data_IF_577736810823
#
_entry.id   IF_577736810823
#
_cell.length_a   1.000
_cell.length_b   1.000
_cell.length_c   1.000
_cell.angle_alpha   90.00
_cell.angle_beta   90.00
_cell.angle_gamma   90.00
#
_symmetry.space_group_name_H-M   'P 1'
#
loop_
_entity.id
_entity.type
_entity.pdbx_description
1 polymer ?
#
# COMPACT_ATOMS: atom_id res chain seq x y z
N UNK A 1 0.90 29.19 29.27
CA UNK A 1 1.03 27.91 28.73
C UNK A 1 2.34 27.74 28.23
N UNK A 2 3.17 27.31 28.99
CA UNK A 2 4.70 26.65 29.02
C UNK A 2 4.91 25.89 27.71
N UNK A 3 4.95 26.83 26.60
CA UNK A 3 5.58 26.08 25.47
C UNK A 3 7.11 25.43 25.59
N UNK A 4 7.15 24.21 26.06
CA UNK A 4 8.03 23.71 25.78
C UNK A 4 8.38 23.63 24.25
N UNK A 5 10.06 23.79 24.34
CA UNK A 5 10.50 24.06 22.79
C UNK A 5 10.26 22.70 21.86
N UNK A 6 10.28 22.44 20.72
CA UNK A 6 10.43 21.32 20.34
C UNK A 6 11.63 21.04 20.44
N UNK A 7 12.62 20.91 21.09
CA UNK A 7 13.72 20.20 21.18
C UNK A 7 13.42 19.56 22.95
N UNK A 8 12.76 20.60 23.60
CA UNK A 8 12.69 19.85 24.90
C UNK A 8 11.94 18.43 24.37
N UNK A 9 10.74 18.33 23.84
CA UNK A 9 9.82 17.53 23.64
C UNK A 9 11.02 15.94 22.80
N UNK A 10 11.85 16.81 22.28
CA UNK A 10 12.55 15.28 21.74
C UNK A 10 13.57 14.78 22.41
N UNK A 11 13.90 15.71 23.49
CA UNK A 11 14.98 15.27 24.58
C UNK A 11 14.21 14.18 25.28
N UNK A 12 12.71 14.70 26.22
CA UNK A 12 11.89 14.30 26.71
C UNK A 12 11.41 12.72 26.04
N UNK A 13 11.29 12.53 25.01
CA UNK A 13 11.14 11.02 24.29
C UNK A 13 12.29 10.26 24.05
N UNK A 14 13.53 11.18 23.73
CA UNK A 14 14.86 10.10 23.96
C UNK A 14 14.92 9.71 25.75
N UNK A 15 14.99 10.49 26.51
CA UNK A 15 15.00 9.66 27.61
C UNK A 15 14.40 8.83 27.88
N UNK A 16 12.47 8.95 27.67
CA UNK A 16 11.65 8.11 28.01
C UNK A 16 11.91 6.59 27.16
N UNK A 17 12.47 6.56 25.59
CA UNK A 17 13.45 5.92 25.05
C UNK A 17 14.29 4.82 25.99
N UNK A 18 15.61 5.77 26.17
CA UNK A 18 16.13 5.25 27.07
C UNK A 18 15.92 4.26 28.60
N UNK A 19 15.01 4.81 28.92
CA UNK A 19 14.56 4.62 30.14
C UNK A 19 13.75 3.49 29.90
N UNK A 20 13.07 3.30 28.74
CA UNK A 20 12.67 1.91 28.47
C UNK A 20 13.42 0.40 27.88
N UNK A 21 14.41 1.33 27.07
CA UNK A 21 15.42 0.25 26.72
C UNK A 21 16.39 -0.26 28.03
N UNK A 22 16.68 0.68 29.52
CA UNK A 22 16.95 0.32 30.30
C UNK A 22 16.57 -0.93 31.61
N UNK A 23 15.24 -0.66 31.03
CA UNK A 23 14.74 -1.78 32.14
C UNK A 23 15.09 -3.03 31.73
N UNK A 24 15.39 -3.91 32.77
CA UNK A 24 16.06 -5.48 32.47
C UNK A 24 15.28 -6.28 32.41
N UNK A 25 13.86 -6.19 32.29
CA UNK A 25 12.82 -6.94 31.77
C UNK A 25 12.81 -7.06 30.43
N UNK A 26 12.94 -5.87 29.70
CA UNK A 26 12.87 -5.45 28.68
C UNK A 26 14.53 -6.00 27.81
N UNK A 27 15.37 -5.75 28.44
CA UNK A 27 16.47 -6.46 27.90
C UNK A 27 16.48 -8.06 27.88
N UNK A 28 16.31 -8.48 29.25
CA UNK A 28 15.67 -10.15 28.74
C UNK A 28 15.02 -10.47 27.68
N UNK A 29 14.10 -9.37 27.52
CA UNK A 29 12.71 -10.28 26.50
C UNK A 29 13.68 -9.48 24.52
N UNK A 30 14.39 -8.87 25.31
CA UNK A 30 15.32 -8.17 23.93
C UNK A 30 16.29 -9.53 23.80
N UNK A 31 17.09 -9.74 24.41
CA UNK A 31 17.90 -11.02 24.19
C UNK A 31 17.22 -12.56 24.02
N UNK A 32 16.30 -12.40 24.64
CA UNK A 32 15.28 -13.72 24.27
C UNK A 32 14.76 -14.05 22.41
N UNK A 33 14.22 -12.51 21.99
CA UNK A 33 13.92 -12.11 20.84
C UNK A 33 14.79 -12.28 19.55
N UNK A 34 16.41 -11.76 20.49
CA UNK A 34 17.23 -12.19 19.15
C UNK A 34 17.57 -13.39 19.63
N UNK A 35 17.93 -14.49 20.01
CA UNK A 35 17.72 -16.16 20.34
C UNK A 35 16.60 -16.78 19.45
N UNK A 36 15.21 -16.61 19.87
CA UNK A 36 14.32 -16.96 18.93
C UNK A 36 14.32 -16.85 17.39
N UNK A 37 14.70 -15.34 17.59
CA UNK A 37 14.99 -15.31 15.42
C UNK A 37 16.00 -15.72 15.30
N UNK A 38 17.63 -16.12 15.89
CA UNK A 38 18.35 -16.64 15.60
C UNK A 38 17.87 -18.01 15.39
N UNK A 39 17.52 -18.68 16.12
CA UNK A 39 16.81 -20.15 16.09
C UNK A 39 16.34 -20.61 15.05
N UNK A 40 15.06 -19.89 14.88
CA UNK A 40 14.15 -20.04 14.07
C UNK A 40 14.69 -19.73 12.79
N UNK A 41 15.88 -18.84 12.12
CA UNK A 41 16.64 -18.55 11.25
C UNK A 41 17.33 -19.99 10.86
N UNK A 42 18.22 -20.41 11.89
CA UNK A 42 19.58 -21.27 12.06
C UNK A 42 19.25 -22.53 11.91
N UNK A 43 17.86 -23.21 12.60
CA UNK A 43 17.35 -24.69 12.48
C UNK A 43 17.18 -24.94 11.02
N UNK A 44 16.31 -24.38 9.99
CA UNK A 44 16.51 -24.31 8.80
C UNK A 44 17.37 -24.24 8.15
N UNK A 45 18.34 -23.42 8.44
CA UNK A 45 19.62 -23.38 7.54
C UNK A 45 20.64 -24.75 7.87
N UNK A 46 20.35 -25.41 8.47
CA UNK A 46 21.61 -26.15 9.48
C UNK A 46 21.24 -27.73 8.65
N UNK A 47 19.70 -27.70 8.23
CA UNK A 47 19.26 -29.15 7.95
C UNK A 47 19.23 -29.06 6.76
N UNK A 48 19.10 -27.50 5.57
CA UNK A 48 19.45 -27.67 4.51
C UNK A 48 20.99 -27.70 4.46
N UNK A 49 21.83 -27.38 5.03
CA UNK A 49 23.17 -27.65 4.83
C UNK A 49 23.36 -29.01 4.74
N UNK A 50 22.89 -29.47 5.65
CA UNK A 50 23.36 -31.15 6.11
C UNK A 50 22.54 -31.93 4.92
N UNK A 51 21.21 -31.52 4.89
CA UNK A 51 20.60 -32.25 3.36
C UNK A 51 20.92 -31.99 2.24
N UNK A 52 21.93 -30.69 1.86
CA UNK A 52 22.73 -30.67 0.52
C UNK A 52 23.96 -31.19 0.45
N UNK A 53 24.58 -31.74 1.39
CA UNK A 53 25.54 -32.31 1.87
C UNK A 53 25.41 -33.87 1.05
N UNK A 54 24.19 -34.61 1.62
CA UNK A 54 23.66 -35.77 1.12
C UNK A 54 23.35 -36.04 -0.54
N UNK A 55 22.59 -34.81 -1.06
CA UNK A 55 22.06 -35.09 -2.35
C UNK A 55 23.10 -34.69 -3.61
N UNK A 56 24.86 -34.25 -2.99
CA UNK A 56 25.64 -34.28 -3.97
C UNK A 56 25.48 -34.93 -5.12
N UNK A 57 25.07 -36.14 -4.81
CA UNK A 57 25.03 -37.63 -5.62
C UNK A 57 23.87 -37.55 -6.93
N UNK A 58 22.93 -36.38 -6.95
CA UNK A 58 21.99 -37.43 -7.78
C UNK A 58 21.57 -35.46 -8.48
N UNK A 59 22.16 -34.87 -9.26
CA UNK A 59 22.21 -34.24 -10.03
C UNK A 59 20.61 -34.69 -11.77
N UNK A 60 19.89 -34.46 -10.63
CA UNK A 60 18.57 -34.27 -11.34
C UNK A 60 17.98 -33.49 -12.19
N UNK A 61 18.71 -34.09 -13.64
CA UNK A 61 18.38 -33.31 -15.39
C UNK A 61 16.91 -32.69 -15.04
N UNK A 62 16.49 -31.65 -14.65
CA UNK A 62 15.75 -30.43 -14.98
C UNK A 62 15.33 -30.53 -15.86
N UNK A 63 14.11 -31.63 -16.80
CA UNK A 63 13.13 -31.48 -17.79
C UNK A 63 12.05 -31.05 -16.99
N UNK A 64 12.24 -29.59 -18.00
CA UNK A 64 10.98 -28.44 -17.32
C UNK A 64 9.76 -28.90 -17.93
N UNK A 65 8.85 -29.12 -17.27
CA UNK A 65 7.54 -29.59 -17.46
C UNK A 65 6.71 -30.72 -16.84
N UNK A 66 7.64 -31.56 -16.26
CA UNK A 66 7.47 -33.23 -16.06
C UNK A 66 6.53 -32.62 -14.36
N UNK A 67 5.57 -33.42 -14.08
CA UNK A 67 5.44 -33.50 -12.64
C UNK A 67 6.16 -33.62 -11.41
N UNK A 68 7.34 -34.18 -11.66
CA UNK A 68 8.17 -34.31 -10.73
C UNK A 68 8.99 -32.48 -10.72
N UNK A 69 8.98 -32.26 -11.47
CA UNK A 69 9.60 -30.94 -11.14
C UNK A 69 8.84 -29.71 -10.85
N UNK A 70 7.20 -30.01 -10.88
CA UNK A 70 6.24 -29.25 -9.74
C UNK A 70 6.24 -29.55 -8.45
N UNK A 71 6.62 -30.94 -8.03
CA UNK A 71 6.95 -31.73 -6.82
C UNK A 71 8.22 -31.24 -6.03
N UNK A 72 8.82 -30.93 -6.84
CA UNK A 72 10.28 -30.50 -6.03
C UNK A 72 10.14 -28.58 -5.94
N UNK A 73 9.76 -28.00 -6.36
CA UNK A 73 9.09 -26.79 -6.22
C UNK A 73 8.18 -26.37 -5.07
N UNK A 74 7.07 -27.60 -4.74
CA UNK A 74 6.59 -27.61 -3.65
C UNK A 74 7.38 -28.38 -2.37
N UNK A 75 7.99 -28.76 -2.52
CA UNK A 75 9.06 -29.28 -1.46
C UNK A 75 9.96 -28.00 -1.04
N UNK A 76 10.83 -27.14 -1.95
CA UNK A 76 11.41 -26.36 -1.75
C UNK A 76 10.36 -24.77 -0.82
N UNK A 77 9.58 -24.64 -1.35
CA UNK A 77 8.10 -23.79 -0.67
C UNK A 77 7.89 -24.26 0.91
N UNK A 78 7.63 -25.98 0.86
CA UNK A 78 7.33 -26.27 2.03
C UNK A 78 8.92 -25.97 3.37
N UNK A 79 10.01 -25.97 2.57
CA UNK A 79 11.27 -25.73 3.55
C UNK A 79 11.09 -23.99 3.70
N UNK A 80 10.39 -23.40 3.35
CA UNK A 80 10.31 -22.32 3.70
C UNK A 80 9.23 -21.60 4.52
N UNK A 81 8.77 -23.08 4.85
CA UNK A 81 7.27 -22.45 5.83
C UNK A 81 7.56 -23.05 7.24
N UNK A 82 8.87 -24.07 7.59
CA UNK A 82 8.98 -24.39 8.56
C UNK A 82 9.96 -22.96 9.58
N UNK A 83 10.22 -21.97 9.09
CA UNK A 83 10.87 -20.57 9.82
C UNK A 83 9.90 -19.97 10.53
N UNK A 84 8.41 -19.87 10.20
CA UNK A 84 7.38 -19.11 10.73
C UNK A 84 6.55 -19.81 11.49
N UNK A 85 6.72 -21.29 10.99
CA UNK A 85 6.15 -22.39 12.30
C UNK A 85 7.30 -22.75 13.45
N UNK A 86 8.43 -22.27 13.45
CA UNK A 86 9.32 -22.77 14.54
C UNK A 86 9.50 -21.86 15.11
N UNK A 87 9.35 -20.29 14.60
CA UNK A 87 9.12 -19.13 15.45
C UNK A 87 8.25 -18.89 16.19
N UNK A 88 6.86 -19.43 15.59
CA UNK A 88 5.59 -19.57 16.35
C UNK A 88 5.71 -20.13 17.69
N UNK A 89 6.39 -21.72 17.15
CA UNK A 89 6.40 -22.62 18.43
C UNK A 89 7.38 -22.27 19.42
N UNK A 90 8.50 -21.58 19.28
CA UNK A 90 9.43 -21.12 19.79
C UNK A 90 9.19 -19.77 20.74
N UNK A 91 8.35 -18.95 20.34
CA UNK A 91 7.45 -17.71 20.72
C UNK A 91 6.55 -18.15 21.82
N UNK A 92 6.02 -19.34 21.90
CA UNK A 92 5.07 -19.83 22.80
C UNK A 92 5.46 -20.85 23.85
N UNK A 93 6.52 -21.26 23.81
CA UNK A 93 7.61 -21.61 24.60
C UNK A 93 8.15 -20.60 25.69
N UNK A 94 8.65 -19.72 24.35
CA UNK A 94 9.17 -18.49 25.77
C UNK A 94 8.54 -17.56 26.19
N UNK A 95 7.21 -17.01 25.75
CA UNK A 95 6.46 -16.92 26.49
C UNK A 95 5.79 -17.96 27.56
N UNK A 96 5.72 -18.66 27.99
CA UNK A 96 5.33 -19.68 28.71
C UNK A 96 6.65 -19.76 29.38
N UNK A 97 8.08 -19.87 29.84
CA UNK A 97 8.64 -19.47 30.16
C UNK A 97 9.07 -18.32 31.06
N UNK A 98 8.45 -17.50 30.35
CA UNK A 98 8.81 -15.74 31.00
C UNK A 98 7.73 -15.68 32.31
N UNK A 99 6.37 -16.71 31.40
CA UNK A 99 4.62 -16.42 33.03
C UNK A 99 5.22 -17.16 33.49
N UNK A 100 6.09 -18.41 33.38
CA UNK A 100 6.44 -19.32 34.60
C UNK A 100 7.21 -18.75 35.98
N UNK A 101 8.05 -17.74 35.30
CA UNK A 101 9.07 -16.62 36.47
C UNK A 101 8.51 -15.53 36.58
N UNK A 102 7.60 -15.27 36.68
CA UNK A 102 6.59 -14.36 36.69
C UNK A 102 6.98 -13.20 35.98
N UNK A 103 7.69 -13.57 34.87
CA UNK A 103 7.84 -12.12 33.97
C UNK A 103 7.06 -11.59 33.05
N UNK A 104 6.95 -10.17 32.98
CA UNK A 104 6.09 -9.96 31.64
C UNK A 104 6.52 -9.74 30.28
N UNK A 105 5.82 -10.31 29.34
CA UNK A 105 6.03 -10.94 28.22
C UNK A 105 5.63 -9.93 27.02
N UNK A 106 4.95 -8.64 26.95
CA UNK A 106 4.79 -7.59 25.71
C UNK A 106 5.12 -7.85 24.84
N UNK A 107 6.83 -7.67 24.62
CA UNK A 107 7.34 -7.97 23.28
C UNK A 107 7.61 -9.44 22.77
N UNK A 108 7.64 -10.39 23.47
CA UNK A 108 7.71 -11.67 22.73
C UNK A 108 5.83 -12.18 22.41
N UNK A 109 4.99 -11.27 23.08
CA UNK A 109 3.21 -11.25 22.77
C UNK A 109 3.45 -10.38 21.32
N UNK A 110 4.11 -9.34 20.96
CA UNK A 110 4.26 -8.34 19.97
C UNK A 110 5.06 -9.18 18.79
N UNK A 111 5.42 -10.40 19.38
CA UNK A 111 6.24 -11.14 18.06
C UNK A 111 5.45 -12.11 17.29
N UNK A 112 4.02 -12.83 18.29
CA UNK A 112 3.15 -13.61 17.59
C UNK A 112 2.71 -13.50 16.57
N UNK A 113 2.43 -11.79 16.08
CA UNK A 113 1.52 -11.38 15.01
C UNK A 113 2.66 -11.42 13.82
N UNK A 114 3.54 -11.16 14.08
CA UNK A 114 4.99 -11.13 12.71
C UNK A 114 5.02 -12.53 12.06
N UNK A 115 4.91 -13.46 13.01
CA UNK A 115 5.00 -15.15 12.27
C UNK A 115 3.91 -15.27 11.87
N UNK A 116 2.80 -15.30 12.34
CA UNK A 116 1.83 -15.83 12.04
C UNK A 116 1.21 -14.78 10.30
N UNK A 117 1.56 -13.32 10.46
CA UNK A 117 2.12 -12.83 9.08
C UNK A 117 2.83 -13.42 7.83
N UNK A 118 4.04 -13.56 8.60
CA UNK A 118 5.15 -14.67 7.61
C UNK A 118 4.30 -16.24 7.30
N UNK A 119 3.49 -16.85 8.18
CA UNK A 119 3.31 -17.91 8.00
C UNK A 119 2.21 -17.97 6.69
N UNK A 120 1.38 -16.64 7.03
CA UNK A 120 -0.13 -16.72 5.99
C UNK A 120 0.57 -16.21 4.66
N UNK A 121 1.85 -14.59 4.78
CA UNK A 121 2.35 -14.58 3.72
C UNK A 121 2.64 -15.79 2.49
N UNK A 122 3.73 -16.85 3.42
CA UNK A 122 4.00 -18.22 2.83
C UNK A 122 3.27 -18.69 2.12
N UNK A 123 2.08 -19.14 3.11
CA UNK A 123 0.55 -19.88 2.67
C UNK A 123 0.26 -19.39 1.52
N UNK A 124 -0.07 -18.32 1.29
CA UNK A 124 -0.84 -17.82 -0.04
C UNK A 124 -0.20 -17.89 -1.02
N UNK A 125 1.10 -17.43 -1.01
CA UNK A 125 2.57 -17.32 -2.08
C UNK A 125 2.15 -18.83 -2.47
N UNK A 126 2.46 -19.94 -1.58
CA UNK A 126 2.93 -21.02 -1.98
C UNK A 126 1.56 -21.73 -2.51
N UNK A 127 0.36 -21.14 -2.55
CA UNK A 127 -1.07 -21.58 -3.16
C UNK A 127 -1.03 -20.62 -4.44
N UNK A 128 -0.61 -19.86 -4.59
CA UNK A 128 -0.18 -19.01 -5.85
C UNK A 128 0.26 -20.02 -7.01
N UNK A 129 1.86 -20.24 -6.26
CA UNK A 129 2.75 -21.20 -7.11
C UNK A 129 1.79 -22.46 -7.65
N UNK A 130 1.22 -23.06 -6.79
CA UNK A 130 0.88 -24.35 -6.85
C UNK A 130 -0.42 -24.16 -7.85
N UNK A 131 -1.43 -23.32 -7.57
CA UNK A 131 -2.55 -22.70 -8.82
C UNK A 131 -1.70 -21.86 -10.12
N UNK A 132 -1.24 -21.00 -10.11
CA UNK A 132 -1.20 -20.85 -11.24
C UNK A 132 0.69 -20.63 -11.82
N UNK A 133 0.48 -20.59 -13.41
CA UNK A 133 1.89 -20.44 -13.60
C UNK A 133 2.95 -19.71 -13.21
N UNK A 134 4.44 -20.36 -13.23
CA UNK A 134 5.37 -19.54 -12.34
C UNK A 134 5.35 -17.82 -13.06
N UNK A 135 5.16 -17.78 -13.96
CA UNK A 135 5.26 -15.90 -14.05
C UNK A 135 3.89 -14.94 -13.61
N UNK A 136 2.93 -15.66 -13.59
CA UNK A 136 1.92 -15.48 -13.38
C UNK A 136 1.98 -15.15 -11.44
N UNK A 137 2.14 -16.63 -11.08
CA UNK A 137 2.33 -16.68 -9.40
C UNK A 137 3.19 -15.40 -8.81
N UNK A 138 4.78 -15.30 -9.84
CA UNK A 138 5.54 -14.32 -9.64
C UNK A 138 5.17 -13.29 -9.46
N UNK A 139 4.14 -12.36 -10.75
CA UNK A 139 3.32 -11.34 -10.76
C UNK A 139 2.68 -11.57 -9.62
N UNK A 140 1.94 -12.11 -9.07
CA UNK A 140 0.75 -11.68 -8.29
C UNK A 140 1.55 -11.78 -6.88
N UNK A 141 2.63 -12.32 -6.69
CA UNK A 141 3.07 -12.57 -5.67
C UNK A 141 3.80 -10.95 -5.56
N UNK A 142 4.48 -10.70 -6.46
CA UNK A 142 5.37 -9.27 -6.38
C UNK A 142 4.82 -8.27 -6.25
N UNK A 143 3.63 -8.15 -6.76
CA UNK A 143 2.85 -6.81 -7.25
C UNK A 143 1.95 -6.46 -6.23
N UNK A 144 1.25 -7.58 -5.72
CA UNK A 144 0.06 -7.69 -4.26
C UNK A 144 0.45 -8.11 -3.24
N UNK A 145 0.99 -9.50 -2.87
CA UNK A 145 1.39 -9.62 -1.64
C UNK A 145 2.58 -9.26 -0.89
N UNK A 146 3.32 -8.66 -1.92
CA UNK A 146 4.70 -8.02 -1.10
C UNK A 146 4.38 -7.10 -0.29
N UNK A 147 4.03 -5.54 -1.29
CA UNK A 147 3.18 -4.53 -0.64
C UNK A 147 2.20 -4.88 0.46
N UNK A 148 1.32 -5.36 0.46
CA UNK A 148 0.61 -5.83 1.24
C UNK A 148 1.39 -6.66 2.50
N UNK A 149 2.04 -7.06 2.64
CA UNK A 149 3.43 -7.85 3.57
C UNK A 149 3.86 -6.90 4.16
N UNK A 150 4.31 -5.83 3.36
CA UNK A 150 5.17 -4.55 4.02
C UNK A 150 4.01 -4.00 4.65
N UNK A 151 3.23 -3.18 4.33
CA UNK A 151 2.23 -2.82 4.67
C UNK A 151 1.71 -3.23 6.18
N UNK A 152 1.34 -4.71 6.45
CA UNK A 152 1.05 -4.85 7.50
C UNK A 152 2.31 -5.24 8.47
N UNK A 153 3.57 -5.16 7.74
CA UNK A 153 4.56 -4.98 9.26
C UNK A 153 4.70 -3.79 9.63
N UNK A 154 4.56 -2.89 8.57
CA UNK A 154 4.36 -0.88 9.04
C UNK A 154 3.16 -1.45 10.11
N UNK A 155 2.07 -1.63 10.12
CA UNK A 155 1.21 -1.22 11.05
C UNK A 155 1.50 -2.17 12.57
N UNK A 156 2.09 -3.30 11.95
CA UNK A 156 2.55 -4.23 13.51
C UNK A 156 3.52 -3.87 14.27
N UNK A 157 4.40 -2.74 13.34
CA UNK A 157 5.56 -1.89 13.91
C UNK A 157 4.89 -0.71 14.64
N UNK A 158 4.21 -0.05 14.09
CA UNK A 158 3.29 0.81 14.93
C UNK A 158 2.50 0.80 16.12
N UNK A 159 2.25 -0.65 15.92
CA UNK A 159 1.59 -1.26 17.43
C UNK A 159 2.28 -1.67 18.27
N UNK A 160 3.48 -1.94 17.89
CA UNK A 160 4.40 -2.28 18.66
C UNK A 160 4.43 -0.55 19.73
N UNK A 161 5.35 -0.21 18.41
CA UNK A 161 5.39 1.27 19.11
C UNK A 161 4.69 1.69 20.34
N UNK A 162 3.26 1.57 19.61
CA UNK A 162 1.92 2.40 20.53
C UNK A 162 1.54 1.74 21.99
N UNK A 163 1.48 0.55 21.67
CA UNK A 163 0.78 -0.15 22.38
C UNK A 163 1.54 -1.12 23.38
N UNK A 164 3.11 -1.50 23.09
CA UNK A 164 3.43 -2.39 23.54
C UNK A 164 4.56 -1.70 24.66
N UNK A 165 5.54 -0.72 23.75
CA UNK A 165 6.51 -0.04 24.30
C UNK A 165 5.85 1.32 25.10
N UNK A 166 4.42 2.03 24.69
CA UNK A 166 4.25 2.98 25.40
C UNK A 166 4.86 4.60 24.26
N UNK A 167 5.31 4.31 23.48
CA UNK A 167 6.21 5.59 23.58
C UNK A 167 5.31 5.90 22.11
N UNK A 168 3.98 5.20 21.46
CA UNK A 168 3.41 5.99 20.22
C UNK A 168 2.05 7.55 20.27
N UNK A 169 1.96 7.50 21.80
CA UNK A 169 1.12 8.87 22.45
C UNK A 169 2.31 10.00 22.88
N UNK A 170 3.54 9.96 23.08
CA UNK A 170 4.44 11.14 23.46
C UNK A 170 4.02 11.82 22.06
N UNK A 171 3.73 13.01 22.60
CA UNK A 171 4.05 14.50 21.51
C UNK A 171 5.99 14.31 21.67
N UNK A 172 5.91 14.48 19.60
CA UNK A 172 7.70 14.60 19.33
C UNK A 172 7.46 16.39 19.17
N UNK A 173 6.51 17.43 18.72
CA UNK A 173 6.43 18.49 18.40
C UNK A 173 5.02 19.07 17.87
N UNK A 174 4.84 20.03 18.15
CA UNK A 174 3.20 20.82 18.02
C UNK A 174 4.10 21.24 17.04
N UNK A 175 2.53 21.44 15.71
CA UNK A 175 2.74 22.38 14.87
C UNK A 175 1.19 22.70 14.65
N UNK A 176 0.89 23.97 14.15
CA UNK A 176 -0.59 24.57 13.82
C UNK A 176 -1.56 24.09 14.95
N UNK A 177 -0.72 23.93 16.19
CA UNK A 177 -2.09 23.57 17.36
C UNK A 177 -2.35 21.85 17.46
N UNK A 178 -1.68 21.45 16.46
CA UNK A 178 -1.48 19.69 16.34
C UNK A 178 -0.21 19.47 17.51
N UNK A 179 -0.58 18.77 18.42
CA UNK A 179 0.34 17.66 18.76
C UNK A 179 0.80 16.64 17.88
N UNK A 180 1.98 16.34 17.33
CA UNK A 180 2.53 15.38 16.53
C UNK A 180 2.85 14.44 17.30
N UNK A 181 2.23 13.03 17.09
CA UNK A 181 2.58 12.08 17.94
C UNK A 181 3.51 11.31 17.18
N UNK A 182 4.09 10.55 18.12
CA UNK A 182 4.83 9.21 16.73
C UNK A 182 3.80 8.36 16.23
N UNK A 183 2.64 8.02 17.10
CA UNK A 183 2.02 7.29 16.27
C UNK A 183 1.09 7.51 15.57
N UNK A 184 1.17 8.97 15.56
CA UNK A 184 0.20 9.65 14.40
C UNK A 184 1.16 9.84 13.11
N UNK A 185 2.56 10.48 13.01
CA UNK A 185 3.24 10.32 12.20
C UNK A 185 3.21 8.59 11.29
N UNK A 186 3.60 7.85 12.19
CA UNK A 186 3.66 6.41 11.64
C UNK A 186 2.83 5.96 11.21
N UNK A 187 1.40 6.43 11.68
CA UNK A 187 0.13 6.11 10.76
C UNK A 187 -0.10 6.88 9.26
N UNK A 188 -0.01 8.34 9.49
CA UNK A 188 0.09 8.49 8.03
C UNK A 188 0.84 8.29 7.53
N UNK A 189 2.73 7.68 7.52
CA UNK A 189 3.37 7.20 6.45
C UNK A 189 2.85 6.30 6.01
N UNK A 190 1.80 5.18 6.70
CA UNK A 190 1.38 3.86 6.23
C UNK A 190 0.48 4.04 5.59
N UNK A 191 -0.79 5.21 5.93
CA UNK A 191 -1.77 5.54 4.82
C UNK A 191 -0.93 6.12 3.54
N UNK A 192 -0.19 7.07 3.45
CA UNK A 192 0.41 7.40 2.28
C UNK A 192 1.08 5.94 1.76
N UNK A 193 1.94 5.36 2.45
CA UNK A 193 1.90 3.99 1.97
C UNK A 193 0.78 3.23 0.42
N UNK A 194 -0.06 3.16 1.90
CA UNK A 194 -1.24 2.29 1.40
C UNK A 194 -2.29 2.90 -0.15
N UNK A 195 -1.95 4.18 -0.08
CA UNK A 195 -2.72 4.51 -1.30
C UNK A 195 -1.69 4.95 -2.35
N UNK A 196 -0.59 5.07 -2.32
CA UNK A 196 0.70 4.94 -3.42
C UNK A 196 0.62 3.48 -4.19
N UNK A 197 0.09 2.62 -3.06
CA UNK A 197 0.76 0.69 -4.01
C UNK A 197 -1.37 0.68 -4.15
N UNK A 198 -1.91 1.37 -3.53
CA UNK A 198 -3.18 1.44 -4.44
C UNK A 198 -3.54 2.24 -5.92
N UNK A 199 -2.89 3.43 -5.54
CA UNK A 199 -2.98 4.06 -6.87
C UNK A 199 -2.37 3.38 -7.84
N UNK A 200 -0.89 3.11 -7.92
CA UNK A 200 -0.31 2.44 -8.76
C UNK A 200 -1.12 0.79 -9.26
N UNK A 201 -1.44 -0.01 -8.19
CA UNK A 201 -2.86 -1.24 -8.59
C UNK A 201 -3.58 -0.47 -9.38
N UNK A 202 -4.47 0.17 -9.17
CA UNK A 202 -5.65 0.63 -10.08
C UNK A 202 -5.03 0.77 -11.42
N UNK A 203 -3.76 2.28 -11.48
CA UNK A 203 -3.34 2.80 -12.37
C UNK A 203 -3.09 1.16 -14.22
N UNK A 204 -2.64 0.43 -13.16
CA UNK A 204 -2.27 -0.71 -13.70
C UNK A 204 -3.25 -2.08 -14.66
N UNK A 205 -4.54 -1.74 -13.19
CA UNK A 205 -5.79 -2.10 -13.76
C UNK A 205 -6.70 -1.77 -14.64
N UNK A 206 -6.69 -0.39 -14.95
CA UNK A 206 -7.11 0.47 -15.46
C UNK A 206 -6.82 0.51 -17.08
N UNK A 207 -5.33 1.06 -17.15
CA UNK A 207 -4.56 0.73 -17.95
C UNK A 207 -5.13 -0.13 -19.18
N UNK A 208 -4.52 -1.71 -18.45
CA UNK A 208 -4.93 -3.17 -18.64
C UNK A 208 -6.68 -3.24 -19.05
N UNK A 209 -7.80 -2.77 -18.71
CA UNK A 209 -8.94 -2.67 -19.28
C UNK A 209 -9.39 -1.63 -20.03
N UNK A 210 -8.76 -0.17 -20.31
CA UNK A 210 -8.68 0.62 -21.13
C UNK A 210 -8.19 -0.10 -22.69
N UNK A 211 -6.59 -0.84 -22.66
CA UNK A 211 -6.42 -0.55 -23.69
C UNK A 211 -6.46 -2.13 -24.07
N UNK A 212 -6.75 -3.42 -23.44
CA UNK A 212 -7.01 -4.25 -24.07
C UNK A 212 -8.47 -4.77 -24.85
N UNK A 213 -9.06 -3.86 -24.45
CA UNK A 213 -10.45 -4.43 -24.37
C UNK A 213 -11.34 -3.81 -25.26
N UNK A 214 -10.71 -2.82 -25.93
CA UNK A 214 -11.10 -1.99 -26.75
C UNK A 214 -10.60 -1.30 -28.02
N UNK A 215 -10.02 -1.99 -29.18
CA UNK A 215 -8.83 -1.22 -30.03
C UNK A 215 -9.49 -0.32 -30.79
N UNK A 216 -10.64 0.37 -30.63
CA UNK A 216 -11.11 1.60 -31.30
C UNK A 216 -10.51 2.97 -29.72
N UNK A 217 -10.45 2.39 -28.89
CA UNK A 217 -10.54 3.62 -28.04
C UNK A 217 -9.28 4.66 -28.37
N UNK A 218 -9.73 5.37 -28.15
CA UNK A 218 -9.00 6.69 -28.25
C UNK A 218 -7.77 7.01 -27.18
N UNK A 219 -6.97 6.17 -27.70
CA UNK A 219 -5.26 5.92 -26.64
C UNK A 219 -5.01 7.55 -26.05
N UNK A 220 -5.10 8.86 -26.50
CA UNK A 220 -5.44 9.50 -25.61
C UNK A 220 -6.42 9.97 -24.41
N UNK A 221 -7.77 10.09 -24.94
CA UNK A 221 -8.81 10.03 -24.02
C UNK A 221 -8.43 9.09 -22.79
N UNK A 222 -7.90 7.51 -23.17
CA UNK A 222 -7.58 6.53 -22.15
C UNK A 222 -6.76 6.72 -21.68
N UNK A 223 -5.44 7.52 -21.86
CA UNK A 223 -4.51 7.78 -21.17
C UNK A 223 -4.50 8.96 -20.18
N UNK A 224 -5.48 9.53 -20.56
CA UNK A 224 -5.97 10.81 -19.40
C UNK A 224 -7.02 10.45 -18.10
N UNK A 225 -7.83 9.82 -19.05
CA UNK A 225 -8.41 8.82 -17.69
C UNK A 225 -7.45 8.09 -16.77
N UNK A 226 -6.48 7.22 -17.04
CA UNK A 226 -5.49 6.65 -16.21
C UNK A 226 -4.97 7.70 -15.43
N UNK A 227 -3.98 8.79 -16.30
CA UNK A 227 -3.61 9.63 -15.31
C UNK A 227 -4.44 10.81 -14.47
N UNK A 228 -5.25 10.90 -14.36
CA UNK A 228 -6.33 11.87 -13.36
C UNK A 228 -6.89 10.74 -12.43
N UNK A 229 -7.04 9.45 -12.70
CA UNK A 229 -7.48 8.91 -11.84
C UNK A 229 -6.42 8.29 -10.95
N UNK A 230 -4.91 8.39 -11.40
CA UNK A 230 -3.34 8.31 -10.66
C UNK A 230 -3.12 9.15 -9.92
N UNK A 231 -3.26 10.05 -10.29
CA UNK A 231 -3.24 11.63 -9.36
C UNK A 231 -4.05 12.18 -8.46
N UNK A 232 -5.31 11.82 -9.14
CA UNK A 232 -6.52 11.92 -7.90
C UNK A 232 -6.92 10.49 -6.55
N UNK A 233 -6.30 9.71 -6.65
CA UNK A 233 -5.95 8.82 -5.73
C UNK A 233 -4.97 8.89 -5.17
N UNK A 234 -3.77 9.34 -5.84
CA UNK A 234 -2.69 10.15 -4.52
C UNK A 234 -2.82 11.61 -3.89
N UNK A 235 -3.70 12.61 -4.38
CA UNK A 235 -4.00 13.55 -3.73
C UNK A 235 -5.46 13.28 -2.30
N UNK A 236 -5.93 12.46 -2.93
CA UNK A 236 -6.78 11.85 -1.45
C UNK A 236 -5.84 11.29 -0.22
N UNK A 237 -5.10 10.33 -0.88
CA UNK A 237 -4.22 10.02 0.20
C UNK A 237 -3.42 10.88 0.73
N UNK A 238 -2.81 11.65 0.14
CA UNK A 238 -2.15 13.08 1.14
C UNK A 238 -3.07 13.45 1.70
N UNK A 239 -4.37 13.76 1.50
CA UNK A 239 -5.37 14.68 2.31
C UNK A 239 -5.46 13.95 3.43
N UNK A 240 -5.92 12.13 3.66
CA UNK A 240 -6.10 11.54 4.77
C UNK A 240 -5.09 11.02 5.51
N UNK A 241 -3.78 11.58 4.97
CA UNK A 241 -2.59 11.48 5.33
C UNK A 241 -2.14 12.62 6.43
N UNK A 242 -1.83 13.66 6.09
CA UNK A 242 -2.61 14.71 6.55
C UNK A 242 -3.54 14.99 8.11
N UNK A 243 -4.37 14.31 7.77
CA UNK A 243 -5.34 14.53 8.53
C UNK A 243 -5.05 13.53 10.34
N UNK A 244 -4.92 11.74 10.03
CA UNK A 244 -3.94 11.30 10.49
C UNK A 244 -2.73 11.53 11.59
N UNK A 245 -2.22 12.81 10.94
CA UNK A 245 -1.48 13.46 11.87
C UNK A 245 -2.22 14.40 12.81
N UNK A 246 -2.85 14.86 12.90
CA UNK A 246 -3.73 15.73 13.53
C UNK A 246 -4.30 16.71 13.39
N UNK A 247 -3.25 17.05 12.01
CA UNK A 247 -4.16 18.83 11.49
C UNK A 247 -5.45 18.75 11.08
N UNK A 248 -5.97 19.98 11.62
CA UNK A 248 -6.89 20.51 11.16
C UNK A 248 -7.43 20.45 9.23
N UNK A 249 -8.29 20.00 9.19
CA UNK A 249 -8.48 20.03 7.53
C UNK A 249 -9.09 21.11 7.07
N UNK A 250 -9.84 21.25 7.89
CA UNK A 250 -10.70 22.77 8.24
C UNK A 250 -10.13 23.70 7.09
N UNK A 251 -8.46 24.05 7.56
CA UNK A 251 -8.22 24.99 6.96
C UNK A 251 -7.31 25.05 5.53
N UNK A 252 -7.26 23.50 5.67
CA UNK A 252 -6.89 23.19 4.11
C UNK A 252 -8.03 23.38 3.15
N UNK A 253 -9.29 23.02 4.00
CA UNK A 253 -10.20 22.85 3.01
C UNK A 253 -10.87 24.13 2.66
N UNK A 254 -10.26 25.44 3.41
CA UNK A 254 -10.70 26.73 2.59
C UNK A 254 -9.79 27.46 1.57
N UNK A 255 -8.73 26.76 1.69
CA UNK A 255 -7.54 26.94 0.42
C UNK A 255 -7.59 26.19 -0.89
N UNK A 256 -8.35 24.89 0.05
CA UNK A 256 -9.03 23.91 -1.61
C UNK A 256 -10.19 24.55 -2.21
N UNK A 257 -10.98 24.85 -0.89
CA UNK A 257 -11.94 25.49 -1.95
C UNK A 257 -12.01 26.83 -2.56
N UNK A 258 -11.31 27.77 -2.26
CA UNK A 258 -10.87 28.64 -3.06
C UNK A 258 -9.93 28.55 -4.43
N UNK A 259 -9.08 27.59 -4.32
CA UNK A 259 -8.81 26.95 -5.73
C UNK A 259 -10.00 25.93 -6.35
N UNK A 260 -10.58 24.84 -6.23
CA UNK A 260 -11.49 24.69 -6.38
C UNK A 260 -12.48 25.71 -7.12
N UNK A 261 -12.64 26.78 -6.52
CA UNK A 261 -13.56 28.00 -7.48
C UNK A 261 -12.78 28.69 -8.21
N UNK A 262 -11.39 28.91 -8.25
CA UNK A 262 -10.58 29.63 -9.17
C UNK A 262 -10.50 28.15 -10.66
N UNK A 263 -10.17 26.63 -10.27
CA UNK A 263 -10.66 26.33 -11.62
C UNK A 263 -12.00 26.30 -12.12
N UNK A 264 -12.63 26.16 -11.61
CA UNK A 264 -13.95 26.35 -11.94
C UNK A 264 -14.42 27.34 -12.67
N UNK A 265 -13.75 28.59 -12.41
CA UNK A 265 -14.23 29.71 -13.29
C UNK A 265 -12.73 29.74 -14.40
N UNK A 266 -11.94 29.03 -14.37
CA UNK A 266 -10.85 28.68 -15.48
C UNK A 266 -11.65 27.74 -16.39
N UNK A 267 -12.44 26.72 -16.34
CA UNK A 267 -12.89 26.16 -17.05
C UNK A 267 -14.22 26.40 -17.26
N UNK A 268 -14.89 27.25 -17.07
CA UNK A 268 -16.38 28.01 -17.65
C UNK A 268 -16.33 28.20 -19.03
N UNK A 269 -15.61 28.41 -19.83
CA UNK A 269 -15.68 28.26 -21.14
C UNK A 269 -15.94 26.75 -21.77
N UNK A 270 -15.70 25.94 -21.34
CA UNK A 270 -15.04 24.42 -21.65
C UNK A 270 -16.58 23.88 -21.30
N UNK A 271 -17.20 24.30 -20.47
CA UNK A 271 -18.40 23.89 -19.83
C UNK A 271 -19.66 24.23 -20.35
N UNK A 272 -19.92 25.35 -20.79
CA UNK A 272 -20.44 26.01 -20.92
C UNK A 272 -21.06 25.55 -22.62
N UNK A 273 -19.76 25.57 -23.56
CA UNK A 273 -19.81 24.42 -24.71
C UNK A 273 -20.03 23.85 -24.57
N UNK A 274 -19.83 22.40 -23.91
CA UNK A 274 -19.95 21.30 -23.35
C UNK A 274 -21.63 21.19 -23.01
N UNK A 275 -22.01 21.74 -22.41
CA UNK A 275 -23.75 22.05 -22.09
C UNK A 275 -24.40 22.74 -23.17
N UNK A 276 -24.01 23.15 -24.29
CA UNK A 276 -24.46 23.98 -25.34
C UNK A 276 -25.11 22.67 -26.40
N UNK A 277 -24.02 21.70 -26.62
CA UNK A 277 -23.91 20.60 -27.35
C UNK A 277 -24.69 20.03 -26.63
N UNK A 278 -24.73 19.10 -25.48
CA UNK A 278 -25.92 18.39 -24.98
C UNK A 278 -27.30 18.85 -25.59
N UNK A 279 -27.43 20.16 -25.08
CA UNK A 279 -28.72 20.84 -24.82
C UNK A 279 -29.46 20.46 -27.02
N UNK A 280 -28.38 21.13 -27.58
CA UNK A 280 -28.94 21.17 -28.99
C UNK A 280 -28.94 19.87 -29.38
N UNK A 281 -28.64 19.01 -28.92
CA UNK A 281 -28.66 17.58 -28.97
C UNK A 281 -30.06 16.90 -28.48
N UNK A 282 -30.36 17.35 -26.96
CA UNK A 282 -31.67 16.71 -26.44
C UNK A 282 -32.85 17.39 -26.43
N UNK A 283 -32.51 19.04 -27.13
CA UNK A 283 -34.15 19.61 -28.01
C UNK A 283 -34.29 19.47 -28.73
N UNK A 284 -32.83 18.58 -30.00
CA UNK A 284 -33.09 18.53 -30.87
C UNK A 284 -33.13 20.03 -32.06
N UNK A 285 -32.71 20.96 -31.50
CA UNK A 285 -33.10 21.94 -32.49
C UNK A 285 -31.95 22.18 -33.27
N UNK A 286 -31.05 21.28 -33.50
CA UNK A 286 -30.12 20.86 -34.66
C UNK A 286 -30.17 19.43 -34.95
N UNK A 287 -30.24 19.28 -36.29
CA UNK A 287 -30.59 17.84 -36.49
C UNK A 287 -28.76 17.49 -37.79
N UNK A 288 -28.56 16.51 -38.15
CA UNK A 288 -27.17 16.08 -39.31
C UNK A 288 -28.64 16.02 -40.86
N UNK A 289 -28.26 17.18 -41.32
CA UNK A 289 -28.92 17.19 -42.53
C UNK A 289 -29.84 18.57 -42.77
N UNK A 290 -29.46 19.57 -41.46
CA UNK A 290 -29.93 21.02 -41.71
C UNK A 290 -29.15 21.96 -42.34
N UNK A 291 -29.44 22.72 -43.03
CA UNK A 291 -28.59 23.78 -43.63
C UNK A 291 -28.99 25.13 -42.93
N UNK A 292 -27.39 25.25 -42.21
CA UNK A 292 -27.40 26.59 -41.08
C UNK A 292 -26.32 27.51 -41.82
N UNK A 293 -26.25 28.85 -41.67
CA UNK A 293 -25.13 30.04 -41.79
C UNK A 293 -24.52 30.32 -40.27
N UNK A 294 -23.55 30.36 -39.71
CA UNK A 294 -22.69 30.31 -38.43
C UNK A 294 -21.73 31.32 -39.18
N UNK A 295 -21.25 32.55 -38.44
CA UNK A 295 -20.15 33.19 -38.87
C UNK A 295 -19.90 33.49 -39.79
N UNK A 296 -20.88 33.73 -40.88
CA UNK A 296 -21.20 33.99 -42.69
C UNK A 296 -20.73 32.86 -43.53
N UNK A 297 -20.38 31.85 -42.89
CA UNK A 297 -20.14 30.36 -43.69
C UNK A 297 -21.35 29.64 -43.94
N UNK A 298 -22.11 29.01 -45.17
CA UNK A 298 -23.25 28.09 -45.22
C UNK A 298 -22.83 27.12 -45.75
N UNK A 299 -23.47 25.99 -44.84
CA UNK A 299 -23.02 24.68 -44.99
C UNK A 299 -24.19 23.71 -44.80
N UNK A 300 -24.27 22.51 -44.74
CA UNK A 300 -24.96 21.48 -43.94
C UNK A 300 -24.44 20.72 -42.98
N UNK A 301 -25.36 20.86 -41.59
CA UNK A 301 -24.64 19.27 -40.75
C UNK A 301 -24.53 18.24 -40.94
N UNK A 302 -23.20 17.92 -41.04
CA UNK A 302 -22.34 16.77 -41.39
C UNK A 302 -22.46 15.49 -39.84
N UNK A 303 -22.14 16.01 -39.08
CA UNK A 303 -21.66 15.19 -37.32
C UNK A 303 -21.76 16.76 -36.22
N UNK A 304 -23.30 15.75 -35.25
CA UNK A 304 -22.93 17.10 -34.11
C UNK A 304 -21.93 16.14 -33.10
N UNK A 305 -20.66 16.84 -32.80
CA UNK A 305 -20.11 16.68 -31.26
C UNK A 305 -20.27 17.64 -29.92
N UNK A 306 -20.33 16.76 -28.83
CA UNK A 306 -20.32 17.31 -27.76
C UNK A 306 -19.66 19.08 -27.86
N UNK A 307 -18.52 18.94 -28.36
CA UNK A 307 -17.96 20.77 -28.50
C UNK A 307 -17.94 21.18 -29.20
N UNK A 308 -18.23 20.59 -30.63
CA UNK A 308 -17.92 21.13 -32.33
C UNK A 308 -18.94 20.48 -33.37
N UNK A 309 -19.52 21.32 -34.11
CA UNK A 309 -20.34 20.97 -35.24
C UNK A 309 -19.34 21.01 -36.24
N UNK A 310 -19.64 20.08 -37.21
CA UNK A 310 -18.81 19.88 -38.60
C UNK A 310 -20.15 19.58 -39.51
N UNK A 311 -19.57 21.21 -40.36
CA UNK A 311 -20.36 21.39 -41.67
C UNK A 311 -19.66 21.06 -43.14
N UNK A 312 -20.32 20.42 -43.80
CA UNK A 312 -20.09 20.41 -45.67
C UNK A 312 -20.83 21.61 -45.96
N UNK A 313 -19.51 22.45 -46.60
CA UNK A 313 -19.67 23.30 -47.77
C UNK A 313 -19.70 22.79 -48.81
#
# INVERSE_FOLDING_TARGET
>A
MNGETPLQLLLDFYDRVLIVLARPVVQRQLVAFLLLSFAAWFVPFLLERLWRHRQRGQAVTEVDGSWQGRLLRLARGIEYTFFPILGLVFSEIAIALFQSQGWRTGLLEALRPVFWLLLLYRIIAGALFFILSDQRARRYTGRFLFPLLILAVFVLVNNLIGDTLGLGDIPLFNLFGASITLRSLATSVIVLYFFLVFAWIVRDSLSRALFNRRPDTDKGLANSVVVSTYYGIIALGILTAVSTIGFDLSTLTIVLGGLSVGISFGLQELVANFISGILLVFEQSLRPGDVIQVAGHAGTVDKLRLRSTVLKT
#
